data_IF_780350901428
#
_entry.id   IF_780350901428
#
_cell.length_a   1.000
_cell.length_b   1.000
_cell.length_c   1.000
_cell.angle_alpha   90.00
_cell.angle_beta   90.00
_cell.angle_gamma   90.00
#
_symmetry.space_group_name_H-M   'P 1'
#
loop_
_entity.id
_entity.type
_entity.pdbx_description
1 polymer ?
#
# COMPACT_ATOMS: atom_id res chain seq x y z
N UNK A 1 10.65 -12.95 -38.36
CA UNK A 1 11.10 -12.90 -37.13
C UNK A 1 10.76 -11.64 -37.01
N UNK A 2 10.42 -11.30 -35.72
CA UNK A 2 9.92 -9.87 -35.19
C UNK A 2 11.22 -9.29 -34.12
N UNK A 3 11.79 -8.07 -33.89
CA UNK A 3 12.69 -7.60 -33.11
C UNK A 3 11.91 -6.47 -32.47
N UNK A 4 11.76 -6.89 -31.08
CA UNK A 4 10.92 -5.69 -30.33
C UNK A 4 12.25 -4.88 -29.17
N UNK A 5 12.29 -3.65 -29.79
CA UNK A 5 12.28 -2.38 -29.20
C UNK A 5 11.69 -1.10 -28.44
N UNK A 6 12.15 -1.10 -26.98
CA UNK A 6 11.75 0.06 -26.52
C UNK A 6 12.66 0.91 -26.17
N UNK A 7 12.06 2.28 -26.14
CA UNK A 7 12.50 3.54 -25.29
C UNK A 7 13.04 3.41 -24.11
N UNK A 8 12.45 1.76 -22.89
CA UNK A 8 12.50 2.20 -21.65
C UNK A 8 11.50 3.03 -20.91
N UNK A 9 11.36 3.23 -19.87
CA UNK A 9 9.77 3.79 -18.54
C UNK A 9 10.87 4.22 -18.00
N UNK A 10 11.04 5.57 -17.62
CA UNK A 10 12.31 5.96 -16.69
C UNK A 10 11.47 6.49 -15.23
N UNK A 11 9.95 6.17 -15.44
CA UNK A 11 8.87 6.14 -14.35
C UNK A 11 8.46 4.84 -12.95
N UNK A 12 9.31 4.31 -13.39
CA UNK A 12 9.69 3.01 -12.68
C UNK A 12 9.79 3.44 -11.09
N UNK A 13 9.02 2.53 -10.36
CA UNK A 13 9.37 2.95 -8.39
C UNK A 13 9.52 1.99 -7.55
N UNK A 14 9.39 2.15 -6.40
CA UNK A 14 9.46 0.60 -6.02
C UNK A 14 8.06 0.70 -5.25
N UNK A 15 7.31 -0.73 -4.80
CA UNK A 15 6.19 -0.49 -3.70
C UNK A 15 7.08 -1.27 -2.38
N UNK A 16 6.62 -0.86 -1.50
CA UNK A 16 7.50 -1.67 -0.12
C UNK A 16 5.94 -2.25 0.48
N UNK A 17 6.12 -3.49 -0.06
CA UNK A 17 4.43 -5.01 0.48
C UNK A 17 4.54 -6.02 1.44
N UNK A 18 6.07 -5.77 2.25
CA UNK A 18 6.55 -7.21 3.53
C UNK A 18 7.15 -8.06 2.53
N UNK A 19 7.26 -9.11 3.03
CA UNK A 19 8.06 -10.40 2.78
C UNK A 19 7.88 -11.76 3.77
N UNK A 20 8.53 -12.26 3.24
CA UNK A 20 8.67 -13.59 4.17
C UNK A 20 9.10 -12.90 5.53
N UNK A 21 9.79 -12.46 6.16
CA UNK A 21 10.53 -11.71 7.04
C UNK A 21 9.66 -10.96 7.82
N UNK A 22 8.39 -10.34 6.81
CA UNK A 22 7.82 -9.66 7.98
C UNK A 22 7.00 -7.98 7.31
N UNK A 23 6.38 -7.57 7.71
CA UNK A 23 5.85 -6.22 7.40
C UNK A 23 7.21 -5.33 7.13
N UNK A 24 7.14 -4.46 6.09
CA UNK A 24 9.10 -3.62 6.04
C UNK A 24 7.82 -1.75 5.77
N UNK A 25 6.81 -1.28 6.02
CA UNK A 25 6.32 -0.52 6.43
C UNK A 25 7.01 0.63 7.29
N UNK A 26 7.21 0.30 8.47
CA UNK A 26 7.92 1.13 9.56
C UNK A 26 9.40 2.31 9.01
N UNK A 27 9.36 3.21 9.36
CA UNK A 27 10.20 4.04 9.44
C UNK A 27 11.69 3.52 9.26
N UNK A 28 12.03 2.56 9.79
CA UNK A 28 13.33 2.18 9.45
C UNK A 28 13.61 1.40 8.40
N UNK A 29 12.18 1.10 7.76
CA UNK A 29 12.63 -0.41 6.89
C UNK A 29 12.63 1.09 5.24
N UNK A 30 11.47 2.10 5.68
CA UNK A 30 11.07 3.07 4.44
C UNK A 30 12.20 3.59 4.60
N UNK A 31 13.14 4.22 5.14
CA UNK A 31 14.36 5.19 5.25
C UNK A 31 15.48 4.36 4.71
N UNK A 32 15.28 3.01 5.13
CA UNK A 32 16.55 2.14 3.98
C UNK A 32 16.59 1.38 2.77
N UNK A 33 15.27 1.54 2.46
CA UNK A 33 14.91 1.05 1.06
C UNK A 33 15.43 2.73 0.49
N UNK A 34 14.72 4.15 0.41
CA UNK A 34 15.29 5.22 0.36
C UNK A 34 16.60 5.44 -0.10
N UNK A 35 17.84 5.02 1.19
CA UNK A 35 19.07 5.25 1.12
C UNK A 35 19.72 4.26 -0.11
N UNK A 36 18.92 3.22 -0.37
CA UNK A 36 19.52 2.02 -1.49
C UNK A 36 18.73 2.58 -2.72
N UNK A 37 17.62 3.35 -2.94
CA UNK A 37 17.49 3.80 -4.02
C UNK A 37 18.68 5.10 -4.25
N UNK A 38 18.82 5.86 -3.38
CA UNK A 38 20.45 6.78 -3.76
C UNK A 38 21.39 6.69 -4.08
N UNK A 39 21.80 5.37 -3.17
CA UNK A 39 22.90 4.89 -3.70
C UNK A 39 23.40 4.33 -5.11
N UNK A 40 21.91 3.87 -5.46
CA UNK A 40 22.13 4.00 -7.34
C UNK A 40 22.03 5.40 -8.20
N UNK A 41 21.35 6.26 -7.78
CA UNK A 41 21.27 7.34 -8.34
C UNK A 41 19.49 7.56 -8.56
N UNK A 42 19.02 6.87 -7.84
CA UNK A 42 17.21 6.92 -8.51
C UNK A 42 16.61 7.82 -7.63
N UNK A 43 15.56 8.28 -7.20
CA UNK A 43 14.33 9.30 -7.22
C UNK A 43 14.09 8.03 -5.52
N UNK A 44 14.25 8.76 -4.02
CA UNK A 44 14.14 8.57 -2.93
C UNK A 44 13.03 8.79 -2.35
N UNK A 45 12.25 7.97 -3.59
CA UNK A 45 10.48 8.28 -3.39
C UNK A 45 9.67 6.35 -3.43
N UNK A 46 9.22 5.96 -2.75
CA UNK A 46 8.66 5.08 -2.72
C UNK A 46 6.81 5.01 -2.50
N UNK A 47 6.14 3.56 -2.82
CA UNK A 47 4.86 3.69 -2.35
C UNK A 47 4.74 2.28 -1.52
N UNK A 48 4.31 2.91 -0.42
CA UNK A 48 3.74 1.61 0.80
C UNK A 48 2.37 0.63 0.33
N UNK A 49 2.24 -0.29 0.44
CA UNK A 49 1.12 -1.35 -0.04
C UNK A 49 0.99 -1.60 0.87
N UNK A 50 -0.89 -1.55 1.95
CA UNK A 50 -0.84 -1.63 3.27
C UNK A 50 -1.72 -2.99 3.71
N UNK A 51 -1.65 -3.68 2.32
CA UNK A 51 -2.66 -5.14 2.48
C UNK A 51 -1.25 -5.86 2.39
N UNK A 52 -1.13 -7.66 1.57
CA UNK A 52 -0.69 -8.39 1.77
C UNK A 52 0.43 -9.21 3.00
N UNK A 53 1.87 -8.87 2.92
CA UNK A 53 2.50 -9.08 3.76
C UNK A 53 2.35 -8.32 5.02
N UNK A 54 2.45 -6.71 4.92
CA UNK A 54 2.50 -5.45 5.51
C UNK A 54 1.05 -5.66 6.26
N UNK A 55 0.12 -5.97 5.96
CA UNK A 55 -0.98 -6.18 6.55
C UNK A 55 -1.22 -7.80 7.40
N UNK A 56 -0.08 -8.31 7.25
CA UNK A 56 0.20 -9.98 7.85
C UNK A 56 -1.14 -10.91 7.60
N UNK A 57 -1.44 -10.67 6.06
CA UNK A 57 -2.94 -11.05 5.78
C UNK A 57 -4.29 -10.90 6.42
N UNK A 58 -3.92 -10.00 7.15
CA UNK A 58 -5.27 -9.53 8.25
C UNK A 58 -5.82 -7.90 7.45
N UNK A 59 -6.92 -7.97 6.64
CA UNK A 59 -6.99 -6.82 6.34
C UNK A 59 -7.19 -5.54 6.78
N UNK A 60 -8.44 -5.57 7.84
CA UNK A 60 -8.02 -4.49 9.28
C UNK A 60 -6.85 -4.41 9.22
N UNK A 61 -6.17 -4.48 9.60
CA UNK A 61 -4.74 -3.96 9.67
C UNK A 61 -4.08 -2.86 9.09
N UNK A 62 -4.84 -3.15 7.72
CA UNK A 62 -4.30 -1.89 7.06
C UNK A 62 -4.62 -0.58 7.31
N UNK A 63 -5.56 -0.22 8.78
CA UNK A 63 -5.59 0.95 9.43
C UNK A 63 -4.46 1.08 10.40
N UNK A 64 -3.79 0.20 11.11
CA UNK A 64 -2.61 -0.03 11.71
C UNK A 64 -1.70 0.60 10.72
N UNK A 65 -1.48 0.01 9.48
CA UNK A 65 -0.02 0.74 8.61
C UNK A 65 -0.37 1.77 8.07
N UNK A 66 -1.83 2.58 7.97
CA UNK A 66 -2.54 3.98 7.85
C UNK A 66 -1.86 5.20 8.95
N UNK A 67 -1.84 4.32 10.24
CA UNK A 67 -1.63 5.09 11.08
C UNK A 67 -0.19 5.12 11.16
N UNK A 68 0.52 4.53 11.08
CA UNK A 68 2.11 4.48 10.98
C UNK A 68 2.52 5.77 9.94
N UNK A 69 2.50 5.04 8.82
CA UNK A 69 2.45 6.02 7.63
C UNK A 69 2.10 7.48 8.03
N UNK A 70 0.77 7.50 8.16
CA UNK A 70 0.48 8.77 9.24
C UNK A 70 1.33 9.50 10.04
N UNK A 71 1.74 8.98 10.64
CA UNK A 71 2.96 8.85 11.70
C UNK A 71 3.71 9.69 11.25
N UNK A 72 4.47 9.17 10.05
CA UNK A 72 5.50 9.30 9.51
C UNK A 72 5.61 10.61 8.70
N UNK A 73 4.44 10.76 8.26
CA UNK A 73 4.27 11.80 7.37
C UNK A 73 4.07 13.18 8.19
N UNK A 74 3.66 12.59 9.65
CA UNK A 74 3.21 14.28 10.49
C UNK A 74 4.93 14.33 11.38
N UNK A 75 5.56 13.75 11.21
CA UNK A 75 6.92 14.18 12.11
C UNK A 75 7.78 14.29 10.58
N UNK A 76 7.78 14.60 9.28
CA UNK A 76 8.23 15.16 8.29
C UNK A 76 9.01 14.31 7.33
N UNK A 77 8.56 13.26 7.63
CA UNK A 77 9.13 12.28 6.32
C UNK A 77 8.73 12.80 5.05
N UNK A 78 9.30 12.80 3.87
CA UNK A 78 8.89 12.85 2.64
C UNK A 78 9.45 11.48 1.73
N UNK A 79 9.60 10.61 2.22
CA UNK A 79 9.69 9.08 1.16
C UNK A 79 8.89 8.45 0.60
N UNK A 80 7.79 8.58 1.34
CA UNK A 80 6.50 8.05 1.08
C UNK A 80 5.46 9.07 0.31
N UNK A 81 6.13 8.75 -1.65
CA UNK A 81 5.02 9.79 -2.32
C UNK A 81 3.46 8.82 -2.58
N UNK A 82 3.51 7.95 -2.39
CA UNK A 82 1.99 7.30 -2.05
C UNK A 82 1.80 5.66 -1.44
N UNK A 83 0.30 5.69 -1.92
CA UNK A 83 -0.04 4.52 -0.97
C UNK A 83 -0.81 3.29 -1.37
N UNK A 84 -0.57 2.16 -1.63
CA UNK A 84 -1.28 0.92 -2.12
C UNK A 84 -2.40 0.88 -0.88
N UNK A 85 -3.79 0.08 -1.42
CA UNK A 85 -4.52 -0.46 0.16
C UNK A 85 -5.66 -1.22 -0.67
N UNK A 86 -6.12 -2.30 -0.26
CA UNK A 86 -7.22 -3.06 -0.82
C UNK A 86 -8.54 -2.76 -0.24
N UNK A 87 -9.48 -2.75 -0.74
CA UNK A 87 -10.75 -2.14 0.11
C UNK A 87 -12.29 -2.35 -0.92
N UNK A 88 -13.15 -2.75 -0.78
CA UNK A 88 -14.40 -3.25 -1.62
C UNK A 88 -15.69 -2.92 -0.57
N UNK A 89 -17.03 -2.98 -1.21
CA UNK A 89 -17.98 -2.09 -0.32
C UNK A 89 -17.89 -3.09 0.76
N UNK A 90 -18.23 -4.09 0.96
CA UNK A 90 -18.09 -5.25 2.08
C UNK A 90 -16.65 -5.45 2.59
N UNK A 91 -16.57 -5.94 3.86
CA UNK A 91 -15.33 -6.51 3.79
C UNK A 91 -14.99 -7.88 4.03
N UNK A 92 -13.99 -8.19 3.79
CA UNK A 92 -13.20 -9.62 3.68
C UNK A 92 -12.94 -9.89 2.03
N UNK A 93 -13.39 -11.53 2.07
CA UNK A 93 -13.46 -12.24 0.81
C UNK A 93 -14.43 -13.15 0.94
N UNK A 94 -14.84 -13.78 -0.06
CA UNK A 94 -15.62 -15.23 0.05
C UNK A 94 -15.09 -15.59 -1.73
N UNK A 95 -15.50 -17.15 -1.32
CA UNK A 95 -14.99 -18.00 -2.50
C UNK A 95 -15.61 -18.21 -4.09
N UNK A 96 -15.55 -18.71 -4.92
CA UNK A 96 -15.72 -18.17 -6.49
C UNK A 96 -16.54 -19.41 -6.74
N UNK A 97 -17.20 -20.11 -5.46
CA UNK A 97 -17.74 -21.90 -6.08
C UNK A 97 -18.89 -21.94 -6.98
N UNK A 98 -19.99 -20.80 -6.37
CA UNK A 98 -20.84 -20.60 -6.99
C UNK A 98 -21.64 -19.42 -7.25
N UNK A 99 -21.24 -18.87 -8.91
CA UNK A 99 -21.32 -17.26 -9.49
C UNK A 99 -22.67 -16.61 -9.21
N UNK A 100 -23.88 -17.84 -9.11
CA UNK A 100 -25.34 -17.02 -8.74
C UNK A 100 -25.40 -16.40 -7.58
N UNK A 101 -24.72 -17.21 -6.37
CA UNK A 101 -24.90 -16.97 -5.18
C UNK A 101 -23.81 -15.89 -4.33
N UNK A 102 -23.07 -15.08 -5.11
CA UNK A 102 -21.94 -14.53 -4.61
C UNK A 102 -22.56 -13.03 -3.94
N UNK A 103 -22.29 -12.77 -2.82
CA UNK A 103 -22.54 -11.49 -1.97
C UNK A 103 -22.00 -10.33 -2.95
N UNK A 104 -22.95 -9.56 -3.26
CA UNK A 104 -22.70 -8.01 -3.82
C UNK A 104 -21.44 -7.15 -3.11
N UNK A 105 -20.47 -6.62 -3.91
CA UNK A 105 -19.84 -5.80 -3.07
C UNK A 105 -18.73 -6.51 -2.36
N UNK A 106 -18.18 -8.10 -2.47
CA UNK A 106 -17.22 -8.43 -1.50
C UNK A 106 -16.20 -8.86 -2.67
N UNK A 107 -15.24 -9.16 -2.13
CA UNK A 107 -13.70 -9.54 -2.54
C UNK A 107 -13.77 -10.95 -3.12
N UNK A 108 -13.43 -11.60 -3.66
CA UNK A 108 -13.25 -13.00 -4.52
C UNK A 108 -11.60 -13.56 -4.44
N UNK A 109 -10.98 -12.56 -4.49
CA UNK A 109 -9.91 -12.65 -4.03
C UNK A 109 -9.05 -12.54 -2.95
N UNK A 110 -8.05 -11.73 -2.44
CA UNK A 110 -7.80 -11.20 -1.36
C UNK A 110 -9.11 -10.54 -0.37
N UNK A 111 -8.91 -10.38 1.25
CA UNK A 111 -9.68 -9.58 1.78
C UNK A 111 -9.47 -8.80 1.96
N UNK A 112 -10.73 -7.76 1.41
CA UNK A 112 -10.68 -6.10 1.61
C UNK A 112 -11.49 -5.25 2.93
N UNK A 113 -10.71 -4.20 3.21
CA UNK A 113 -11.48 -3.28 3.98
C UNK A 113 -12.83 -2.91 3.54
N UNK A 114 -13.83 -2.85 4.30
CA UNK A 114 -14.84 -2.27 3.80
C UNK A 114 -14.98 -1.04 3.79
N UNK A 115 -16.26 -0.39 2.90
CA UNK A 115 -16.15 1.20 2.95
C UNK A 115 -16.11 2.05 3.88
N UNK A 116 -16.84 1.81 5.21
CA UNK A 116 -16.56 2.72 6.56
C UNK A 116 -15.16 2.53 6.93
N UNK A 117 -14.50 1.35 6.75
CA UNK A 117 -12.62 1.76 7.18
C UNK A 117 -12.08 2.34 5.77
N UNK A 118 -12.27 2.40 5.04
CA UNK A 118 -11.71 3.31 3.49
C UNK A 118 -11.77 4.33 3.56
N UNK A 119 -13.22 4.92 4.13
CA UNK A 119 -13.43 6.43 4.61
C UNK A 119 -12.22 6.85 5.70
N UNK A 120 -12.55 5.67 7.08
CA UNK A 120 -11.53 6.51 7.97
C UNK A 120 -9.85 6.22 7.57
N UNK A 121 -9.32 5.25 6.55
CA UNK A 121 -7.86 5.06 6.30
C UNK A 121 -7.54 6.53 5.53
N UNK A 122 -8.57 6.96 4.81
CA UNK A 122 -8.80 8.29 4.19
C UNK A 122 -8.58 9.43 4.73
N UNK A 123 -9.23 9.43 5.75
CA UNK A 123 -9.25 10.69 7.02
C UNK A 123 -8.03 10.83 7.54
N UNK A 124 -7.95 9.76 7.73
CA UNK A 124 -6.35 9.36 8.82
C UNK A 124 -4.96 10.57 8.10
N UNK A 125 -5.00 9.54 6.37
CA UNK A 125 -4.20 9.72 5.52
C UNK A 125 -4.35 11.55 5.04
N UNK A 126 -5.39 11.87 5.06
CA UNK A 126 -6.01 13.27 4.76
C UNK A 126 -5.22 14.06 5.72
N UNK A 127 -5.48 13.98 7.05
CA UNK A 127 -4.76 14.73 8.13
C UNK A 127 -3.29 14.89 8.17
N UNK A 128 -2.76 13.75 7.81
CA UNK A 128 -1.34 14.18 7.80
C UNK A 128 -1.00 14.64 6.91
N UNK A 129 -1.22 14.51 5.80
CA UNK A 129 -0.73 15.31 4.31
C UNK A 129 -0.97 16.92 5.06
N UNK A 130 -2.29 17.23 5.40
CA UNK A 130 -2.74 18.97 5.87
C UNK A 130 -1.65 19.14 6.73
N UNK A 131 -1.04 18.43 7.69
CA UNK A 131 -0.10 18.46 8.71
C UNK A 131 1.30 19.35 8.26
N UNK A 132 1.38 19.16 7.02
CA UNK A 132 2.45 19.60 6.34
C UNK A 132 2.74 20.36 5.21
N UNK A 133 1.23 20.92 5.51
CA UNK A 133 1.17 22.89 4.87
C UNK A 133 1.20 24.07 5.71
#
# INVERSE_FOLDING_TARGET
MTVYRTSGNPYGHVILRGGDTGPNYDAQSVEKACKSLGEVGLPERLIVDFSHANCQKQHRRQLDVAKDIAGQIKSGSQYVAGIMAESFIEEGNQPMDDLTALEYGKSITDPCLSWEHTVEMLDILSDAVKTQQ
#
